data_IF_363955165098
#
_entry.id   IF_363955165098
#
_cell.length_a   1.000
_cell.length_b   1.000
_cell.length_c   1.000
_cell.angle_alpha   90.00
_cell.angle_beta   90.00
_cell.angle_gamma   90.00
#
_symmetry.space_group_name_H-M   'P 1'
#
loop_
_entity.id
_entity.type
_entity.pdbx_description
1 polymer ?
#
# COMPACT_ATOMS: atom_id res chain seq x y z
N UNK A 1 -3.88 22.53 -0.89
CA UNK A 1 -4.46 22.04 0.29
C UNK A 1 -3.67 20.81 1.37
N UNK A 2 -3.19 21.62 2.70
CA UNK A 2 -2.37 20.79 3.19
C UNK A 2 -3.40 20.07 4.78
N UNK A 3 -3.53 18.93 4.43
CA UNK A 3 -4.89 18.62 5.18
C UNK A 3 -3.45 18.33 6.29
N UNK A 4 -3.40 19.22 7.07
CA UNK A 4 -3.05 19.14 8.88
C UNK A 4 -3.85 17.75 9.26
N UNK A 5 -3.62 16.40 9.37
CA UNK A 5 -4.29 15.63 10.06
C UNK A 5 -3.58 15.62 11.96
N UNK A 6 -3.75 16.17 12.51
CA UNK A 6 -3.38 16.09 14.08
C UNK A 6 -3.55 14.97 14.26
N UNK A 7 -2.47 14.14 14.28
CA UNK A 7 -2.22 12.58 14.57
C UNK A 7 -1.54 12.48 15.50
N UNK A 8 -2.03 12.81 16.80
CA UNK A 8 -1.24 12.39 18.31
C UNK A 8 -0.85 11.17 17.92
N UNK A 9 0.99 10.79 17.61
CA UNK A 9 0.98 9.69 17.93
C UNK A 9 1.61 9.10 19.67
N UNK A 10 1.79 10.08 20.40
CA UNK A 10 1.78 10.26 21.87
C UNK A 10 0.67 9.50 22.47
N UNK A 11 -0.92 9.51 21.85
CA UNK A 11 -1.63 9.38 22.30
C UNK A 11 -1.41 7.49 22.69
N UNK A 12 -0.58 6.69 22.38
CA UNK A 12 -0.41 5.77 22.74
C UNK A 12 -1.41 4.54 21.99
N UNK A 13 -2.15 5.01 21.10
CA UNK A 13 -2.81 4.18 19.80
C UNK A 13 -2.01 3.69 18.74
N UNK A 14 -1.50 4.81 18.41
CA UNK A 14 -0.21 3.85 17.73
C UNK A 14 1.24 2.96 18.02
N UNK A 15 0.89 1.71 17.71
CA UNK A 15 1.76 0.93 17.89
C UNK A 15 3.36 1.46 16.84
N UNK A 16 4.30 0.85 17.15
CA UNK A 16 5.75 1.41 16.42
C UNK A 16 5.63 0.50 15.56
N UNK A 17 6.36 1.10 14.11
CA UNK A 17 6.29 0.03 12.95
C UNK A 17 7.43 -1.06 12.98
N UNK A 18 7.03 -1.85 12.21
CA UNK A 18 8.15 -3.61 12.48
C UNK A 18 8.82 -3.23 11.06
N UNK A 19 10.34 -4.50 10.88
CA UNK A 19 11.07 -4.32 10.17
C UNK A 19 10.70 -3.95 8.64
N UNK A 20 9.33 -4.79 8.38
CA UNK A 20 8.70 -4.66 7.14
C UNK A 20 8.16 -3.40 6.67
N UNK A 21 8.37 -2.21 7.45
CA UNK A 21 8.10 -1.29 7.36
C UNK A 21 9.42 -0.19 6.94
N UNK A 22 10.28 -0.50 7.30
CA UNK A 22 11.72 0.30 6.78
C UNK A 22 11.63 0.38 5.46
N UNK A 23 12.14 1.82 5.26
CA UNK A 23 11.96 2.76 4.03
C UNK A 23 10.63 2.87 3.14
N UNK A 24 9.42 2.69 4.52
CA UNK A 24 8.34 3.41 3.45
C UNK A 24 8.27 4.85 4.03
N UNK A 25 7.76 5.72 2.75
CA UNK A 25 7.65 6.90 2.76
C UNK A 25 6.73 7.69 3.94
N UNK A 26 5.28 6.79 4.72
CA UNK A 26 4.53 6.97 5.46
C UNK A 26 4.75 6.42 6.92
N UNK A 27 6.42 6.51 7.24
CA UNK A 27 6.80 6.68 8.65
C UNK A 27 7.08 7.94 9.12
N UNK A 28 7.02 7.90 10.11
CA UNK A 28 7.54 9.27 10.93
C UNK A 28 7.86 9.09 12.31
N UNK A 29 8.72 9.74 12.90
CA UNK A 29 9.20 9.41 13.86
C UNK A 29 8.74 10.41 14.78
N UNK A 30 8.41 9.96 16.36
CA UNK A 30 8.25 10.96 17.29
C UNK A 30 8.53 10.66 18.92
N UNK A 31 9.22 11.15 19.79
CA UNK A 31 9.48 10.69 20.46
C UNK A 31 10.45 9.46 20.86
N UNK A 32 11.45 9.28 19.85
CA UNK A 32 12.13 8.48 19.58
C UNK A 32 12.03 6.78 19.41
N UNK A 33 10.35 7.02 18.90
CA UNK A 33 9.75 6.08 17.93
C UNK A 33 9.42 5.89 16.50
N UNK A 34 9.41 5.09 15.99
CA UNK A 34 8.81 5.27 14.59
C UNK A 34 7.23 4.87 14.53
N UNK A 35 6.35 5.14 13.91
CA UNK A 35 5.11 4.87 13.73
C UNK A 35 4.43 5.23 12.11
N UNK A 36 3.65 4.56 11.66
CA UNK A 36 3.06 4.79 10.44
C UNK A 36 2.04 5.74 10.65
N UNK A 37 2.00 6.58 9.96
CA UNK A 37 0.79 7.91 9.72
C UNK A 37 -0.77 7.12 9.04
N UNK A 38 -0.38 5.94 8.62
CA UNK A 38 -1.89 5.55 8.28
C UNK A 38 -2.69 4.39 8.96
N UNK A 39 -1.55 3.39 10.18
CA UNK A 39 -2.41 2.28 10.37
C UNK A 39 -1.87 2.39 11.76
N UNK A 40 -2.85 2.23 12.59
CA UNK A 40 -2.51 1.99 14.16
C UNK A 40 -1.52 1.12 14.96
N UNK A 41 -1.81 -0.05 13.88
CA UNK A 41 -1.31 -1.52 13.75
C UNK A 41 -0.75 -2.14 12.80
N UNK A 42 0.57 -1.51 12.83
CA UNK A 42 1.21 -2.09 11.61
C UNK A 42 2.03 -3.59 11.45
N UNK A 43 1.98 -4.06 12.47
CA UNK A 43 2.08 -5.74 12.81
C UNK A 43 0.97 -6.51 11.89
N UNK A 44 -0.26 -6.22 12.51
CA UNK A 44 -1.40 -6.98 11.89
C UNK A 44 -1.34 -6.67 10.32
N UNK A 45 -1.54 -5.46 9.95
CA UNK A 45 -1.43 -5.20 8.55
C UNK A 45 -0.87 -5.89 7.35
N UNK A 46 0.29 -6.01 7.79
CA UNK A 46 1.21 -7.65 7.33
C UNK A 46 1.24 -9.06 7.50
N UNK A 47 0.60 -8.85 8.86
CA UNK A 47 0.08 -10.50 8.86
C UNK A 47 -1.23 -11.07 7.87
N UNK A 48 -1.95 -10.34 7.11
CA UNK A 48 -2.83 -10.35 6.21
C UNK A 48 -2.52 -10.05 4.80
N UNK A 49 -0.67 -9.91 4.69
CA UNK A 49 -0.16 -9.85 3.36
C UNK A 49 0.27 -8.67 3.08
N UNK A 50 0.81 -7.94 1.95
CA UNK A 50 1.48 -7.41 1.93
C UNK A 50 0.79 -6.00 1.55
N UNK A 51 1.26 -4.80 2.31
CA UNK A 51 0.49 -3.48 2.79
C UNK A 51 0.00 -2.85 1.71
N UNK A 52 -0.67 -2.21 1.39
CA UNK A 52 -0.95 -1.76 0.18
C UNK A 52 -0.37 -0.04 0.12
N UNK A 53 0.00 0.52 1.05
CA UNK A 53 0.76 1.57 0.90
C UNK A 53 2.61 1.64 1.23
N UNK A 54 3.19 0.10 1.18
CA UNK A 54 4.27 0.15 1.03
C UNK A 54 4.51 0.82 -0.22
N UNK A 55 5.49 1.92 -0.32
CA UNK A 55 6.15 2.73 -1.04
C UNK A 55 7.28 2.03 -1.87
N UNK A 56 7.87 0.85 -0.29
CA UNK A 56 8.93 -0.13 -0.87
C UNK A 56 9.02 -1.37 -1.43
N UNK A 57 7.84 -2.02 -1.06
CA UNK A 57 7.05 -3.44 -1.31
C UNK A 57 6.23 -2.98 -2.42
N UNK A 58 6.79 -3.85 -3.72
CA UNK A 58 5.77 -3.67 -5.02
C UNK A 58 5.29 -5.37 -4.65
N UNK A 59 3.91 -5.29 -5.16
CA UNK A 59 3.74 -6.95 -5.09
C UNK A 59 4.24 -7.14 -6.38
N UNK A 60 5.09 -8.67 -6.91
CA UNK A 60 5.51 -9.14 -8.25
C UNK A 60 3.81 -9.23 -8.40
N UNK A 61 3.83 -8.89 -9.57
CA UNK A 61 2.72 -9.04 -10.89
C UNK A 61 3.42 -9.64 -11.51
N UNK A 62 3.05 -11.17 -11.55
CA UNK A 62 3.48 -11.85 -12.75
C UNK A 62 2.63 -11.79 -13.72
N UNK A 63 2.65 -10.72 -14.51
CA UNK A 63 1.76 -10.25 -16.18
C UNK A 63 1.91 -11.76 -16.42
N UNK A 64 1.10 -12.67 -16.58
CA UNK A 64 0.93 -13.88 -17.00
C UNK A 64 0.34 -13.40 -18.08
N UNK A 65 1.28 -13.15 -19.45
CA UNK A 65 0.40 -12.86 -20.69
C UNK A 65 -0.16 -13.78 -21.47
N UNK A 66 -1.81 -13.74 -20.91
CA UNK A 66 -2.37 -14.21 -21.53
C UNK A 66 -2.20 -14.25 -22.85
N UNK A 67 -2.24 -15.31 -23.80
CA UNK A 67 -2.27 -15.18 -24.80
C UNK A 67 -3.98 -15.42 -25.13
N UNK A 68 -4.41 -13.99 -25.65
CA UNK A 68 -5.72 -13.61 -25.68
C UNK A 68 -5.90 -13.80 -27.38
N UNK A 69 -6.66 -14.99 -27.80
CA UNK A 69 -7.14 -15.30 -29.39
C UNK A 69 -7.06 -13.78 -29.66
N UNK A 70 -6.89 -13.74 -31.18
CA UNK A 70 -6.93 -12.45 -32.08
C UNK A 70 -8.36 -12.01 -32.63
N UNK A 71 -9.59 -12.79 -31.91
CA UNK A 71 -10.63 -12.89 -32.47
C UNK A 71 -11.39 -12.29 -31.29
N UNK A 72 -10.85 -12.49 -30.08
CA UNK A 72 -11.03 -12.21 -29.20
C UNK A 72 -10.93 -11.07 -28.66
N UNK A 73 -9.58 -10.41 -28.66
CA UNK A 73 -9.21 -8.82 -29.16
C UNK A 73 -9.83 -8.05 -29.85
N UNK A 74 -10.41 -8.29 -31.00
CA UNK A 74 -11.46 -8.01 -31.96
C UNK A 74 -12.49 -7.76 -31.92
N UNK A 75 -13.25 -8.43 -30.86
CA UNK A 75 -14.33 -8.46 -30.23
C UNK A 75 -14.80 -7.47 -29.38
N UNK A 76 -13.31 -7.30 -28.30
CA UNK A 76 -13.19 -6.21 -27.22
C UNK A 76 -12.86 -5.02 -27.86
N UNK A 77 -12.23 -4.81 -28.60
CA UNK A 77 -12.08 -3.74 -29.97
C UNK A 77 -13.52 -3.06 -30.13
N UNK A 78 -14.39 -3.89 -30.49
CA UNK A 78 -15.05 -3.33 -31.23
C UNK A 78 -16.91 -2.74 -30.53
N UNK A 79 -16.34 -3.41 -29.11
CA UNK A 79 -17.49 -3.10 -27.46
C UNK A 79 -17.10 -2.08 -27.12
N UNK A 80 -16.05 -1.78 -27.30
CA UNK A 80 -15.40 -0.26 -26.87
C UNK A 80 -15.89 0.87 -27.56
N UNK A 81 -16.05 0.55 -28.54
CA UNK A 81 -15.99 1.77 -29.69
C UNK A 81 -17.93 1.85 -29.87
N UNK A 82 -18.78 1.76 -29.08
CA UNK A 82 -20.34 1.83 -28.82
C UNK A 82 -20.90 2.57 -27.85
#
# INVERSE_FOLDING_TARGET
MQKQTAVNYSDGRFQPIIDKCDGCGRVVEQDGAQFCTSYLYPAEKWKLGICNFATHAKPEITVTTVRINPLKAAKRAAAKNK
#
